data_IF_568037726349
#
_entry.id   IF_568037726349
#
_cell.length_a   1.000
_cell.length_b   1.000
_cell.length_c   1.000
_cell.angle_alpha   90.00
_cell.angle_beta   90.00
_cell.angle_gamma   90.00
#
_symmetry.space_group_name_H-M   'P 1'
#
loop_
_entity.id
_entity.type
_entity.pdbx_description
1 polymer ?
#
# COMPACT_ATOMS: atom_id res chain seq x y z
N UNK A 1 12.94 16.65 13.95
CA UNK A 1 11.74 16.50 13.36
C UNK A 1 11.37 15.62 12.27
N UNK A 2 10.65 14.44 12.80
CA UNK A 2 10.31 13.02 11.43
C UNK A 2 8.84 13.72 10.96
N UNK A 3 9.30 14.45 9.83
CA UNK A 3 8.08 14.76 8.47
C UNK A 3 7.46 13.42 8.25
N UNK A 4 6.59 13.28 8.75
CA UNK A 4 5.22 12.64 8.45
C UNK A 4 5.31 12.68 6.78
N UNK A 5 5.84 11.44 6.13
CA UNK A 5 5.72 11.24 4.55
C UNK A 5 4.27 11.62 4.11
N UNK A 6 3.41 11.88 3.11
CA UNK A 6 3.07 11.95 2.66
C UNK A 6 1.85 10.82 2.04
N UNK A 7 3.27 9.61 1.61
CA UNK A 7 2.70 8.58 1.89
C UNK A 7 1.65 7.51 2.91
N UNK A 8 2.38 7.87 3.85
CA UNK A 8 2.04 7.17 5.57
C UNK A 8 0.71 7.72 5.86
N UNK A 9 0.70 9.00 5.15
CA UNK A 9 -0.47 9.92 5.93
C UNK A 9 -1.73 9.37 5.04
N UNK A 10 -1.67 9.51 3.59
CA UNK A 10 -2.70 8.67 2.90
C UNK A 10 -3.08 7.26 2.94
N UNK A 11 -1.78 6.30 3.39
CA UNK A 11 -1.61 5.08 3.10
C UNK A 11 -2.57 4.21 4.00
N UNK A 12 -1.84 4.59 5.52
CA UNK A 12 -2.15 3.92 6.90
C UNK A 12 -3.02 4.88 7.89
N UNK A 13 -3.20 6.36 8.20
CA UNK A 13 -3.94 7.38 8.62
C UNK A 13 -5.23 7.22 7.85
N UNK A 14 -5.21 7.96 6.48
CA UNK A 14 -6.71 7.87 6.43
C UNK A 14 -7.95 6.68 6.32
N UNK A 15 -7.38 5.32 5.94
CA UNK A 15 -8.19 4.53 6.41
C UNK A 15 -8.25 3.91 7.92
N UNK A 16 -6.93 4.09 8.46
CA UNK A 16 -7.31 4.29 10.03
C UNK A 16 -8.63 5.55 10.52
N UNK A 17 -8.34 6.48 9.92
CA UNK A 17 -9.43 7.31 10.08
C UNK A 17 -10.63 6.98 9.71
N UNK A 18 -10.91 6.87 8.64
CA UNK A 18 -12.56 6.13 8.07
C UNK A 18 -12.90 4.85 9.02
N UNK A 19 -12.61 4.02 9.10
CA UNK A 19 -12.45 2.69 10.25
C UNK A 19 -12.67 3.31 11.70
N UNK A 20 -12.22 4.11 12.02
CA UNK A 20 -12.03 4.95 13.30
C UNK A 20 -13.27 5.58 13.65
N UNK A 21 -14.17 6.32 12.39
CA UNK A 21 -14.40 7.32 12.45
C UNK A 21 -15.79 7.42 13.40
N UNK A 22 -16.93 6.26 13.44
CA UNK A 22 -18.32 5.64 14.21
C UNK A 22 -17.43 5.38 15.28
N UNK A 23 -16.20 5.56 15.81
CA UNK A 23 -16.05 5.57 17.57
C UNK A 23 -15.46 6.67 17.67
N UNK A 24 -14.85 7.39 17.20
CA UNK A 24 -14.69 8.62 17.20
C UNK A 24 -15.81 9.53 18.20
N UNK A 25 -16.83 9.18 16.88
CA UNK A 25 -18.16 10.11 17.62
C UNK A 25 -18.59 9.51 18.68
N UNK A 26 -18.67 8.36 19.23
CA UNK A 26 -18.88 7.73 20.73
C UNK A 26 -18.31 8.59 21.16
N UNK A 27 -17.02 8.41 21.59
CA UNK A 27 -15.82 8.86 22.68
C UNK A 27 -16.10 10.03 22.68
N UNK A 28 -16.18 11.36 21.35
CA UNK A 28 -16.53 12.75 21.77
C UNK A 28 -17.81 12.95 22.31
N UNK A 29 -19.34 12.12 22.30
CA UNK A 29 -20.06 12.30 23.06
C UNK A 29 -19.96 11.91 24.59
N UNK A 30 -19.38 10.70 24.83
CA UNK A 30 -19.34 10.55 25.77
C UNK A 30 -17.90 11.65 26.87
N UNK A 31 -17.27 11.33 26.34
CA UNK A 31 -15.90 13.22 26.45
C UNK A 31 -16.64 14.47 26.84
N UNK A 32 -17.64 14.44 25.60
CA UNK A 32 -18.49 15.75 25.87
C UNK A 32 -19.67 15.98 27.28
N UNK A 33 -19.82 14.14 27.54
CA UNK A 33 -20.97 14.42 28.62
C UNK A 33 -20.47 14.63 30.03
N UNK A 34 -19.19 14.08 29.85
CA UNK A 34 -18.42 13.71 31.27
C UNK A 34 -17.36 15.26 31.93
N UNK A 35 -16.73 15.94 30.51
CA UNK A 35 -15.89 17.14 30.86
C UNK A 35 -16.33 18.11 31.13
N UNK A 36 -15.67 19.40 31.72
CA UNK A 36 -16.60 20.22 31.88
C UNK A 36 -15.47 21.65 31.64
N UNK A 37 -14.15 21.02 31.30
CA UNK A 37 -12.82 21.64 31.11
C UNK A 37 -12.05 22.08 30.39
N UNK A 38 -11.26 22.80 29.41
CA UNK A 38 -10.88 23.20 28.46
C UNK A 38 -9.20 22.34 28.74
N UNK A 39 -8.81 21.72 29.95
CA UNK A 39 -7.80 21.16 30.02
C UNK A 39 -7.88 19.22 29.89
N UNK A 40 -9.10 19.06 30.06
CA UNK A 40 -9.52 17.45 29.75
C UNK A 40 -9.73 17.35 28.10
N UNK A 41 -10.37 18.58 27.69
CA UNK A 41 -10.29 18.62 25.91
C UNK A 41 -9.24 18.33 25.42
N UNK A 42 -8.08 18.80 25.55
CA UNK A 42 -6.69 19.17 25.24
C UNK A 42 -5.92 17.68 25.64
N UNK A 43 -6.38 17.30 26.88
CA UNK A 43 -5.61 16.05 27.21
C UNK A 43 -6.20 14.64 26.32
N UNK A 44 -7.49 14.89 26.16
CA UNK A 44 -8.31 13.57 25.50
C UNK A 44 -7.90 13.54 23.78
N UNK A 45 -7.78 14.49 23.11
CA UNK A 45 -7.43 14.73 22.10
C UNK A 45 -5.75 14.24 22.10
N UNK A 46 -5.13 14.71 22.76
CA UNK A 46 -3.74 13.86 22.78
C UNK A 46 -3.79 12.20 22.36
N UNK A 47 -4.50 12.37 24.02
CA UNK A 47 -4.71 10.57 24.02
C UNK A 47 -5.40 10.20 22.60
N UNK A 48 -6.57 10.53 22.23
CA UNK A 48 -7.06 10.31 20.70
C UNK A 48 -6.15 9.73 19.90
N UNK A 49 -5.53 10.95 19.25
CA UNK A 49 -4.12 11.19 18.19
C UNK A 49 -3.09 9.72 18.59
N UNK A 50 -2.56 9.51 19.85
CA UNK A 50 -1.91 8.43 20.26
C UNK A 50 -2.59 6.84 19.99
N UNK A 51 -3.59 6.76 20.32
CA UNK A 51 -4.84 5.43 19.60
C UNK A 51 -5.02 5.58 18.33
N UNK A 52 -5.19 6.58 17.17
CA UNK A 52 -5.67 6.54 16.11
C UNK A 52 -4.28 6.30 15.87
N UNK A 53 -3.01 6.90 15.74
CA UNK A 53 -1.55 6.37 15.59
C UNK A 53 -1.24 4.88 15.91
N UNK A 54 -1.70 4.29 17.02
CA UNK A 54 -1.61 2.78 17.47
C UNK A 54 -2.57 1.53 16.59
N UNK A 55 -3.98 2.64 16.17
CA UNK A 55 -4.62 2.01 15.53
C UNK A 55 -4.26 1.60 14.02
N UNK A 56 -3.67 2.85 13.33
CA UNK A 56 -3.37 2.66 12.00
C UNK A 56 -2.37 1.68 11.67
N UNK A 57 -1.52 0.86 12.57
CA UNK A 57 -0.32 -0.10 12.62
C UNK A 57 -1.95 -1.40 12.39
N UNK A 58 -2.61 -1.54 13.56
CA UNK A 58 -3.15 -2.73 13.30
C UNK A 58 -4.06 -2.63 11.84
N UNK A 59 -4.90 -1.72 11.52
CA UNK A 59 -5.55 -1.65 10.34
C UNK A 59 -4.66 -1.83 9.21
N UNK A 60 -3.09 -1.76 9.35
CA UNK A 60 -2.58 -1.63 8.10
C UNK A 60 -2.03 -3.13 8.19
N UNK A 61 -1.89 -3.73 9.53
CA UNK A 61 -1.89 -5.36 9.66
C UNK A 61 -3.02 -6.25 9.03
N UNK A 62 -4.06 -5.77 9.24
CA UNK A 62 -5.20 -6.20 8.49
C UNK A 62 -5.05 -6.29 7.53
N UNK A 63 -4.68 -5.27 6.58
CA UNK A 63 -4.41 -4.98 5.01
C UNK A 63 -3.22 -6.04 4.40
N UNK A 64 -2.49 -6.04 5.22
CA UNK A 64 -1.53 -7.44 4.29
C UNK A 64 -1.52 -8.64 4.47
N UNK A 65 -2.06 -9.38 5.91
CA UNK A 65 -2.95 -10.28 5.72
C UNK A 65 -3.77 -10.58 5.01
N UNK A 66 -4.61 -9.65 4.19
CA UNK A 66 -5.53 -10.06 2.71
C UNK A 66 -4.66 -9.64 1.69
N UNK A 67 -3.61 -8.97 1.44
CA UNK A 67 -2.51 -8.88 0.77
C UNK A 67 -1.97 -9.99 -0.08
N UNK A 68 -1.52 -11.05 0.94
CA UNK A 68 -1.21 -12.81 0.31
C UNK A 68 -2.63 -13.35 -0.59
N UNK A 69 -3.53 -13.17 0.28
CA UNK A 69 -4.93 -13.91 -0.49
C UNK A 69 -5.39 -13.43 -2.16
N UNK A 70 -5.15 -11.85 -2.02
CA UNK A 70 -5.92 -11.28 -3.34
C UNK A 70 -4.57 -11.90 -4.65
N UNK A 71 -2.93 -11.56 -3.60
CA UNK A 71 -2.18 -11.84 -5.20
C UNK A 71 -2.38 -13.62 -5.39
N UNK A 72 -2.65 -14.28 -4.52
CA UNK A 72 -2.95 -15.64 -4.69
C UNK A 72 -3.98 -15.91 -5.62
N UNK A 73 -5.28 -15.11 -5.09
CA UNK A 73 -5.99 -15.43 -6.55
C UNK A 73 -5.75 -14.68 -7.77
N UNK A 74 -5.33 -13.65 -7.96
CA UNK A 74 -4.75 -13.07 -9.71
C UNK A 74 -3.89 -13.87 -10.18
N UNK A 75 -3.06 -15.15 -9.25
CA UNK A 75 -2.20 -15.55 -9.90
C UNK A 75 -0.80 -14.88 -9.28
N UNK A 76 -0.75 -14.05 -8.87
CA UNK A 76 0.44 -13.44 -7.71
C UNK A 76 0.82 -11.84 -8.04
N UNK A 77 1.85 -10.92 -7.46
CA UNK A 77 1.68 -9.59 -7.85
C UNK A 77 1.15 -9.07 -8.53
N UNK A 78 0.16 -8.05 -8.97
CA UNK A 78 -0.07 -7.54 -10.14
C UNK A 78 0.60 -7.21 -11.36
N UNK A 79 1.53 -6.94 -10.29
CA UNK A 79 2.90 -5.78 -11.51
C UNK A 79 3.73 -7.35 -11.98
N UNK A 80 3.70 -8.16 -11.62
CA UNK A 80 4.08 -9.48 -11.91
C UNK A 80 3.59 -10.50 -13.10
N UNK A 81 2.42 -10.15 -12.93
CA UNK A 81 1.10 -10.84 -13.78
C UNK A 81 1.36 -10.13 -15.07
N UNK A 82 1.26 -8.65 -14.89
CA UNK A 82 0.49 -8.00 -16.09
C UNK A 82 1.62 -8.44 -17.25
N UNK A 83 3.42 -8.63 -16.77
CA UNK A 83 4.07 -9.10 -17.96
C UNK A 83 3.90 -10.94 -17.87
N UNK A 84 3.45 -11.38 -17.48
CA UNK A 84 3.42 -12.69 -17.55
C UNK A 84 2.99 -13.27 -18.59
N UNK A 85 2.91 -14.53 -19.30
CA UNK A 85 2.38 -14.50 -20.92
C UNK A 85 1.10 -14.86 -20.66
N UNK A 86 0.30 -15.37 -19.84
CA UNK A 86 -0.68 -15.72 -19.28
C UNK A 86 -2.20 -14.24 -19.32
N UNK A 87 -0.96 -13.48 -18.69
CA UNK A 87 -1.91 -11.87 -18.68
C UNK A 87 -2.46 -11.24 -20.64
N UNK A 88 -3.72 -10.68 -20.59
CA UNK A 88 -3.94 -10.46 -22.14
C UNK A 88 -3.93 -8.84 -22.14
N UNK A 89 -3.53 -8.11 -20.93
CA UNK A 89 -3.26 -6.87 -20.66
C UNK A 89 -2.84 -6.20 -21.94
N UNK A 90 -1.76 -6.51 -22.26
CA UNK A 90 -0.88 -5.89 -23.07
C UNK A 90 -0.53 -6.94 -24.11
N UNK A 91 -0.56 -6.21 -25.76
CA UNK A 91 0.37 -6.98 -26.56
C UNK A 91 1.51 -7.90 -26.26
N UNK A 92 1.98 -8.89 -27.06
CA UNK A 92 3.00 -9.80 -26.59
C UNK A 92 4.40 -8.98 -27.06
N UNK A 93 4.15 -8.10 -28.29
CA UNK A 93 5.26 -6.92 -28.72
C UNK A 93 5.66 -5.95 -27.19
N UNK A 94 4.32 -5.45 -26.43
CA UNK A 94 4.24 -4.26 -25.90
C UNK A 94 5.11 -5.11 -24.53
N UNK A 95 4.81 -6.46 -24.05
CA UNK A 95 5.83 -7.12 -22.84
C UNK A 95 6.85 -7.75 -23.76
N UNK A 96 7.24 -7.85 -24.61
CA UNK A 96 8.43 -8.34 -24.99
C UNK A 96 9.87 -6.83 -25.20
N UNK A 97 8.84 -5.47 -25.39
CA UNK A 97 9.50 -4.27 -25.16
C UNK A 97 9.80 -3.67 -23.82
N UNK A 98 8.76 -4.40 -23.12
CA UNK A 98 9.24 -3.94 -21.72
C UNK A 98 10.16 -4.65 -20.83
N UNK A 99 9.91 -5.72 -20.91
CA UNK A 99 10.91 -6.91 -20.82
C UNK A 99 12.28 -6.79 -21.17
N UNK A 100 12.66 -6.44 -22.26
CA UNK A 100 14.14 -5.98 -22.72
C UNK A 100 14.20 -4.72 -22.15
N UNK A 101 13.36 -3.49 -21.98
CA UNK A 101 13.96 -2.13 -21.42
C UNK A 101 14.27 -2.43 -20.29
N UNK A 102 13.53 -3.23 -19.05
CA UNK A 102 13.40 -3.45 -17.89
C UNK A 102 15.42 -4.65 -18.01
N UNK A 103 15.65 -5.25 -18.67
CA UNK A 103 16.62 -6.28 -18.81
C UNK A 103 17.81 -4.78 -19.26
N UNK A 104 17.63 -3.87 -19.61
CA UNK A 104 19.00 -3.03 -20.34
C UNK A 104 18.91 -2.69 -19.43
N UNK A 105 17.91 -1.79 -18.75
CA UNK A 105 18.16 -0.50 -17.52
C UNK A 105 18.64 -1.15 -15.94
N UNK A 106 18.18 -2.07 -16.10
CA UNK A 106 18.32 -2.86 -14.50
C UNK A 106 19.59 -3.99 -15.10
N UNK A 107 20.65 -3.60 -16.08
CA UNK A 107 21.61 -4.95 -15.67
C UNK A 107 21.61 -6.16 -15.29
N UNK A 108 19.98 -6.78 -15.51
CA UNK A 108 19.21 -8.16 -15.21
C UNK A 108 20.02 -8.81 -16.75
N UNK A 109 21.22 -9.72 -16.29
CA UNK A 109 21.91 -10.49 -17.63
C UNK A 109 21.05 -11.40 -17.04
N UNK A 110 20.50 -12.24 -18.10
CA UNK A 110 19.76 -13.91 -18.30
C UNK A 110 18.62 -13.67 -18.03
N UNK A 111 17.46 -12.36 -18.01
CA UNK A 111 16.43 -12.57 -18.25
C UNK A 111 16.25 -13.06 -19.47
N UNK A 112 16.17 -14.26 -20.36
CA UNK A 112 15.79 -14.51 -21.06
C UNK A 112 14.34 -14.93 -21.73
N UNK A 113 13.71 -14.43 -22.52
CA UNK A 113 12.17 -15.02 -22.58
C UNK A 113 11.65 -16.11 -22.10
N UNK A 114 12.28 -17.05 -22.14
CA UNK A 114 11.84 -18.32 -20.89
C UNK A 114 11.84 -18.20 -19.51
N UNK A 115 12.91 -17.52 -18.86
CA UNK A 115 12.62 -16.62 -17.40
C UNK A 115 11.46 -15.81 -17.07
N UNK A 116 10.65 -14.99 -17.74
CA UNK A 116 10.20 -14.53 -17.10
C UNK A 116 8.56 -15.17 -17.67
N UNK A 117 8.83 -17.04 -18.12
CA UNK A 117 7.29 -17.57 -18.02
C UNK A 117 7.61 -18.72 -17.09
N UNK A 118 8.80 -19.06 -16.74
CA UNK A 118 8.83 -20.53 -15.81
C UNK A 118 9.05 -19.82 -14.24
N UNK A 119 9.85 -18.99 -14.11
CA UNK A 119 10.46 -18.96 -12.80
C UNK A 119 9.65 -17.49 -12.13
N UNK A 120 8.91 -17.54 -11.28
CA UNK A 120 7.92 -16.85 -10.88
C UNK A 120 9.20 -15.68 -9.56
N UNK A 121 10.17 -16.67 -9.14
CA UNK A 121 10.65 -16.10 -8.10
C UNK A 121 11.57 -15.13 -8.85
N UNK A 122 12.46 -15.15 -9.97
CA UNK A 122 13.28 -14.87 -10.48
C UNK A 122 12.27 -13.14 -11.47
N UNK A 123 10.91 -13.50 -11.40
CA UNK A 123 10.18 -12.21 -11.55
C UNK A 123 9.79 -11.40 -10.34
N UNK A 124 9.81 -11.96 -10.04
CA UNK A 124 9.33 -11.20 -8.14
C UNK A 124 10.43 -10.65 -8.22
N UNK A 125 12.16 -10.98 -7.82
CA UNK A 125 13.57 -10.74 -7.87
C UNK A 125 13.50 -9.24 -8.54
N UNK A 126 13.35 -9.32 -9.98
CA UNK A 126 13.24 -8.57 -11.15
C UNK A 126 12.40 -7.05 -10.52
N UNK A 127 11.17 -7.33 -10.49
CA UNK A 127 10.67 -6.11 -9.53
C UNK A 127 11.13 -5.28 -8.55
N UNK A 128 11.75 -6.20 -7.82
CA UNK A 128 11.86 -5.88 -6.96
C UNK A 128 13.00 -4.65 -7.24
N UNK A 129 13.74 -5.07 -7.71
CA UNK A 129 15.27 -3.95 -8.33
C UNK A 129 14.27 -2.88 -9.15
N UNK A 130 12.79 -3.04 -10.17
CA UNK A 130 12.23 -2.65 -10.62
C UNK A 130 11.94 -1.08 -9.72
N UNK A 131 11.16 -1.79 -8.44
CA UNK A 131 10.49 -0.92 -7.84
C UNK A 131 11.56 -0.02 -7.06
N UNK A 132 12.83 -0.62 -6.82
CA UNK A 132 13.92 0.59 -6.10
C UNK A 132 14.33 1.60 -7.13
N UNK A 133 14.38 0.83 -8.33
CA UNK A 133 14.92 1.99 -9.60
C UNK A 133 13.71 2.80 -9.77
N UNK A 134 12.27 2.64 -9.82
CA UNK A 134 11.62 3.99 -9.72
C UNK A 134 11.43 4.61 -8.63
N UNK A 135 11.39 3.90 -7.32
CA UNK A 135 11.13 4.79 -6.05
C UNK A 135 12.85 5.63 -6.37
N UNK A 136 13.55 6.09 -6.44
CA UNK A 136 14.91 6.49 -6.59
C UNK A 136 15.05 7.79 -7.73
N UNK A 137 13.62 7.33 -8.66
CA UNK A 137 13.40 8.17 -9.78
C UNK A 137 12.21 8.88 -9.88
N UNK A 138 11.34 8.80 -9.46
CA UNK A 138 9.91 9.20 -9.27
C UNK A 138 10.13 10.54 -8.63
N UNK A 139 10.46 11.58 -9.67
CA UNK A 139 10.37 12.94 -9.49
C UNK A 139 8.83 13.58 -9.71
N UNK A 140 7.86 12.97 -10.31
CA UNK A 140 7.07 13.28 -10.46
C UNK A 140 5.83 13.02 -9.05
N UNK A 141 6.19 12.04 -8.15
CA UNK A 141 6.08 11.35 -7.56
C UNK A 141 4.43 10.73 -8.08
N UNK A 142 4.87 10.43 -8.97
CA UNK A 142 3.46 9.09 -9.51
C UNK A 142 3.48 8.04 -8.61
N UNK A 143 4.65 7.47 -8.90
CA UNK A 143 4.32 6.02 -8.41
C UNK A 143 4.08 5.61 -7.10
N UNK A 144 4.99 7.02 -6.07
CA UNK A 144 4.00 7.14 -4.57
C UNK A 144 2.50 7.56 -4.50
N UNK A 145 2.52 8.17 -5.11
CA UNK A 145 0.62 8.70 -5.36
C UNK A 145 -0.14 7.21 -5.08
N UNK A 146 0.21 6.69 -6.65
CA UNK A 146 -0.54 5.59 -7.10
C UNK A 146 -0.14 3.98 -6.15
N UNK A 147 0.74 3.93 -5.44
CA UNK A 147 1.13 3.08 -3.85
C UNK A 147 0.09 3.93 -2.95
N UNK A 148 0.48 4.81 -2.56
CA UNK A 148 0.13 5.29 -1.48
C UNK A 148 -2.30 5.21 -1.64
N UNK A 149 -2.37 5.10 -2.90
CA UNK A 149 -3.90 4.54 -3.01
C UNK A 149 -4.30 3.30 -2.75
N UNK A 150 -3.29 2.31 -3.46
CA UNK A 150 -3.48 0.80 -3.43
C UNK A 150 -3.46 0.63 -2.03
N UNK A 151 -2.32 0.81 -1.03
CA UNK A 151 -2.18 1.21 0.45
C UNK A 151 -3.67 1.56 0.50
N UNK A 152 -3.97 2.92 1.02
CA UNK A 152 -5.33 3.41 1.21
C UNK A 152 -6.64 2.04 0.71
N UNK A 153 -6.81 1.62 0.13
CA UNK A 153 -7.52 0.79 -0.32
C UNK A 153 -7.62 -0.59 -0.10
N UNK A 154 -6.35 -1.14 0.46
CA UNK A 154 -6.10 -2.22 0.84
C UNK A 154 -6.32 -2.63 2.24
N UNK A 155 -5.72 -1.72 2.79
CA UNK A 155 -5.74 -1.37 4.20
C UNK A 155 -7.50 -1.14 4.75
N UNK A 156 -8.00 -0.70 4.14
CA UNK A 156 -9.45 -0.21 4.07
C UNK A 156 -10.28 -1.72 3.98
N UNK A 157 -10.05 -2.32 3.27
CA UNK A 157 -10.94 -3.86 2.60
C UNK A 157 -10.54 -4.97 3.50
N UNK A 158 -8.98 -4.70 4.22
CA UNK A 158 -8.35 -5.81 5.11
C UNK A 158 -9.49 -5.01 6.62
N UNK A 159 -10.09 -4.25 6.23
CA UNK A 159 -10.15 -3.69 8.02
C UNK A 159 -11.72 -3.25 8.01
N UNK A 160 -12.54 -3.59 6.75
CA UNK A 160 -13.69 -3.25 7.05
C UNK A 160 -15.20 -3.47 7.56
N UNK A 161 -14.61 -4.77 8.12
CA UNK A 161 -15.27 -5.41 9.35
C UNK A 161 -15.30 -4.42 10.91
N UNK A 162 -14.49 -4.07 10.78
CA UNK A 162 -14.40 -3.28 12.11
C UNK A 162 -15.87 -2.01 11.84
N UNK A 163 -15.78 -1.55 11.25
CA UNK A 163 -17.11 -0.39 10.51
C UNK A 163 -18.46 -0.92 11.15
#
# INVERSE_FOLDING_TARGET
MVAVDAYELRARFAPALVIASPWVLVVVAVVQAFASTLLTTSAAALIFLALLYAFSFVVRGLGRRIENGLWASWGGPPSATLLGDADSTFSAETKSRLRSSLSTTLGINGATEASWTNDLHQVQDAFRLVRQHIRQHDHNGLWSAHNAEYGFLRNLLGSWWLL
#
